data_IF_294680969076
#
_entry.id   IF_294680969076
#
_cell.length_a   1.000
_cell.length_b   1.000
_cell.length_c   1.000
_cell.angle_alpha   90.00
_cell.angle_beta   90.00
_cell.angle_gamma   90.00
#
_symmetry.space_group_name_H-M   'P 1'
#
loop_
_entity.id
_entity.type
_entity.pdbx_description
1 polymer ?
#
# COMPACT_ATOMS: atom_id res chain seq x y z
N UNK A 1 35.91 17.93 -6.35
CA UNK A 1 35.05 17.73 -5.07
C UNK A 1 33.35 17.84 -5.44
N UNK A 2 32.79 16.76 -5.67
CA UNK A 2 31.73 16.83 -6.56
C UNK A 2 30.48 16.65 -4.99
N UNK A 3 29.92 17.76 -4.66
CA UNK A 3 29.15 17.47 -3.83
C UNK A 3 27.88 16.67 -4.34
N UNK A 4 27.46 16.04 -3.12
CA UNK A 4 26.47 15.06 -3.34
C UNK A 4 25.13 15.14 -3.45
N UNK A 5 24.39 15.13 -4.77
CA UNK A 5 23.22 15.73 -4.72
C UNK A 5 22.16 15.11 -4.09
N UNK A 6 22.10 15.53 -3.20
CA UNK A 6 21.22 15.30 -2.24
C UNK A 6 19.32 15.66 -2.85
N UNK A 7 18.91 14.77 -3.41
CA UNK A 7 17.61 14.27 -3.89
C UNK A 7 16.98 14.49 -2.78
N UNK A 8 15.90 15.66 -2.69
CA UNK A 8 14.85 15.70 -1.46
C UNK A 8 13.91 14.08 -1.49
N UNK A 9 13.87 13.82 0.09
CA UNK A 9 12.92 12.33 0.14
C UNK A 9 11.33 13.04 -1.09
N UNK A 10 11.59 12.26 -2.36
CA UNK A 10 10.28 12.83 -2.73
C UNK A 10 8.98 12.09 -2.02
N UNK A 11 8.36 12.81 -1.65
CA UNK A 11 7.32 13.00 -0.67
C UNK A 11 6.45 12.11 -1.39
N UNK A 12 6.35 10.60 -0.71
CA UNK A 12 5.88 9.42 -1.57
C UNK A 12 4.11 9.68 -1.12
N UNK A 13 3.71 10.50 -2.09
CA UNK A 13 1.92 9.95 -1.82
C UNK A 13 1.40 9.05 -1.40
N UNK A 14 0.65 8.28 -0.52
CA UNK A 14 -0.36 7.16 -0.24
C UNK A 14 -0.75 6.86 -1.55
N UNK A 15 -1.13 7.34 -3.00
CA UNK A 15 -1.73 6.77 -4.44
C UNK A 15 -0.32 6.51 -4.91
N UNK A 16 1.26 6.84 -4.69
CA UNK A 16 2.04 6.84 -5.93
C UNK A 16 2.71 5.35 -5.06
N UNK A 17 2.66 5.20 -3.60
CA UNK A 17 2.55 4.24 -3.26
C UNK A 17 2.34 2.90 -3.62
N UNK A 18 0.85 2.92 -3.14
CA UNK A 18 -0.09 1.97 -3.83
C UNK A 18 0.09 1.88 -5.32
N UNK A 19 0.22 2.28 -6.08
CA UNK A 19 -0.04 2.14 -7.82
C UNK A 19 1.50 1.31 -7.81
N UNK A 20 2.85 1.57 -7.24
CA UNK A 20 4.30 1.20 -7.46
C UNK A 20 4.01 -0.25 -6.59
N UNK A 21 3.00 -0.61 -5.97
CA UNK A 21 2.75 -1.91 -5.13
C UNK A 21 2.03 -2.72 -6.09
N UNK A 22 1.06 -2.21 -6.68
CA UNK A 22 0.12 -3.06 -7.35
C UNK A 22 1.46 -3.27 -8.76
N UNK A 23 2.10 -2.21 -9.97
CA UNK A 23 2.88 -2.78 -10.53
C UNK A 23 3.69 -3.71 -10.37
N UNK A 24 4.69 -3.48 -8.93
CA UNK A 24 5.48 -4.20 -8.62
C UNK A 24 5.38 -5.74 -8.36
N UNK A 25 4.11 -5.80 -7.84
CA UNK A 25 3.23 -6.89 -7.12
C UNK A 25 3.71 -6.89 -5.84
N UNK A 26 3.90 -6.30 -5.71
CA UNK A 26 4.87 -5.94 -3.88
C UNK A 26 3.64 -5.90 -2.64
N UNK A 27 3.64 -7.12 -1.85
CA UNK A 27 2.64 -7.25 -0.96
C UNK A 27 3.27 -5.66 -0.13
N UNK A 28 1.47 -5.37 -0.02
CA UNK A 28 1.42 -4.09 1.18
C UNK A 28 1.09 -4.65 2.42
N UNK A 29 1.13 -4.36 3.77
CA UNK A 29 0.46 -4.24 5.38
C UNK A 29 -0.64 -3.42 5.38
N UNK A 30 -1.57 -4.38 5.64
CA UNK A 30 -3.29 -3.36 5.75
C UNK A 30 -3.26 -3.64 7.42
N UNK A 31 -3.60 -3.00 8.08
CA UNK A 31 -4.30 -2.62 9.14
C UNK A 31 -5.63 -2.42 9.62
N UNK A 32 -6.60 -3.21 9.72
CA UNK A 32 -8.18 -3.14 9.64
C UNK A 32 -8.47 -2.86 10.58
N UNK A 33 -9.34 -1.66 10.71
CA UNK A 33 -10.22 -1.49 11.96
C UNK A 33 -9.11 -1.17 13.28
N UNK A 34 -8.35 0.28 12.91
CA UNK A 34 -7.68 0.33 14.39
C UNK A 34 -6.80 -0.77 15.23
N UNK A 35 -6.92 -2.15 14.58
CA UNK A 35 -6.42 -2.84 15.14
C UNK A 35 -4.38 -3.04 14.72
N UNK A 36 -3.63 -2.45 15.12
CA UNK A 36 -2.77 -2.39 14.66
C UNK A 36 -1.52 -3.24 15.22
N UNK A 37 -1.76 -4.17 15.59
CA UNK A 37 -1.17 -5.09 16.16
C UNK A 37 -1.13 -6.43 15.71
N UNK A 38 -2.15 -6.66 14.58
CA UNK A 38 -2.41 -7.21 13.86
C UNK A 38 -2.68 -6.90 12.17
N UNK A 39 -1.30 -6.64 11.46
CA UNK A 39 -1.86 -6.46 10.68
C UNK A 39 -1.38 -7.50 9.44
N UNK A 40 -2.71 -7.34 8.27
CA UNK A 40 -2.70 -8.73 7.03
C UNK A 40 -1.74 -8.00 5.93
N UNK A 41 -0.93 -9.35 5.23
CA UNK A 41 -0.53 -8.96 3.67
C UNK A 41 -1.77 -9.25 3.04
N UNK A 42 -1.50 -8.10 2.05
CA UNK A 42 -2.48 -7.53 1.04
C UNK A 42 -1.70 -7.34 -0.04
N UNK A 43 -2.04 -7.59 -1.64
CA UNK A 43 -1.79 -7.01 -2.94
C UNK A 43 -3.06 -6.39 -3.10
N UNK A 44 -2.07 -4.75 -3.83
CA UNK A 44 -2.68 -4.22 -4.66
C UNK A 44 -3.58 -4.85 -6.52
N UNK A 45 -4.23 -5.12 -6.07
CA UNK A 45 -5.09 -5.92 -7.49
C UNK A 45 -5.36 -4.94 -8.89
N UNK A 46 -5.94 -3.47 -8.31
CA UNK A 46 -6.93 -3.10 -9.26
C UNK A 46 -6.77 -1.74 -8.82
N UNK A 47 -6.97 -0.53 -9.81
CA UNK A 47 -6.96 0.97 -9.60
C UNK A 47 -8.17 1.45 -10.22
N UNK A 48 -9.41 2.03 -9.81
CA UNK A 48 -10.52 2.66 -10.54
C UNK A 48 -11.00 3.99 -10.37
N UNK A 49 -10.05 5.25 -10.12
CA UNK A 49 -10.16 6.34 -9.58
C UNK A 49 -9.54 6.24 -8.76
N UNK A 50 -10.25 7.10 -7.46
CA UNK A 50 -9.56 7.21 -6.39
C UNK A 50 -9.87 5.98 -5.78
N UNK A 51 -10.27 4.94 -6.01
CA UNK A 51 -10.62 3.11 -5.05
C UNK A 51 -9.50 2.27 -5.40
N UNK A 52 -8.75 1.76 -4.26
CA UNK A 52 -8.05 1.17 -4.52
C UNK A 52 -8.46 -0.96 -4.39
N UNK A 53 -8.59 -1.72 -5.52
CA UNK A 53 -8.96 -3.38 -4.41
C UNK A 53 -7.45 -3.86 -4.25
N UNK A 54 -8.21 -4.60 -3.01
CA UNK A 54 -7.24 -5.42 -1.94
C UNK A 54 -7.02 -6.88 -2.49
N UNK A 55 -6.45 -7.48 -2.33
CA UNK A 55 -6.68 -9.12 -1.97
C UNK A 55 -5.56 -9.98 -0.83
N UNK A 56 -6.40 -9.94 0.07
CA UNK A 56 -5.81 -10.30 1.80
C UNK A 56 -5.63 -11.65 1.35
N UNK A 57 -4.38 -12.31 1.59
CA UNK A 57 -3.78 -13.35 1.31
C UNK A 57 -3.27 -14.02 3.18
N UNK A 58 -4.05 -15.18 3.14
CA UNK A 58 -3.39 -15.89 4.04
C UNK A 58 -3.01 -17.37 4.00
N UNK A 59 -1.72 -17.78 4.17
CA UNK A 59 -1.69 -19.42 3.77
C UNK A 59 -1.22 -19.29 2.17
N UNK A 60 -1.58 -18.35 1.56
CA UNK A 60 -1.00 -18.57 -0.15
C UNK A 60 -2.46 -18.40 -0.98
N UNK A 61 -3.37 -18.02 0.04
CA UNK A 61 -4.76 -18.12 -0.60
C UNK A 61 -5.64 -16.58 -0.37
N UNK A 62 -6.36 -16.50 -1.40
CA UNK A 62 -6.96 -15.50 -0.73
C UNK A 62 -8.38 -15.23 0.01
N UNK A 63 -8.24 -14.18 0.64
CA UNK A 63 -9.61 -14.57 1.88
C UNK A 63 -10.61 -13.47 1.45
N UNK A 64 -10.06 -12.79 1.43
CA UNK A 64 -10.87 -11.97 1.50
C UNK A 64 -10.33 -10.72 0.28
N UNK A 65 -11.55 -10.01 -0.62
CA UNK A 65 -10.98 -8.57 -1.36
C UNK A 65 -11.96 -7.74 -1.09
N UNK A 66 -10.69 -6.34 -1.01
CA UNK A 66 -10.93 -5.50 -0.65
C UNK A 66 -11.17 -3.91 -1.19
N UNK A 67 -12.51 -3.45 -0.67
CA UNK A 67 -12.47 -1.96 -1.90
C UNK A 67 -12.59 -0.57 -1.35
N UNK A 68 -11.00 -0.39 -1.26
CA UNK A 68 -11.08 0.89 -0.54
C UNK A 68 -11.19 2.44 -1.29
N UNK A 69 -11.68 3.14 -0.51
CA UNK A 69 -11.36 4.53 -0.97
C UNK A 69 -10.01 5.03 -0.58
N UNK A 70 -9.22 6.11 -1.60
CA UNK A 70 -7.93 6.71 -1.18
C UNK A 70 -8.07 7.17 0.30
N UNK A 71 -8.40 8.23 0.33
CA UNK A 71 -8.95 9.35 1.54
C UNK A 71 -8.76 8.41 2.70
N UNK A 72 -9.32 6.88 2.79
CA UNK A 72 -9.50 5.67 3.88
C UNK A 72 -8.01 5.32 4.25
N UNK A 73 -7.09 5.23 3.75
CA UNK A 73 -6.17 4.51 3.40
C UNK A 73 -4.73 5.65 4.27
N UNK A 74 -4.47 5.21 5.36
CA UNK A 74 -3.44 6.01 5.81
C UNK A 74 -2.08 4.60 5.76
N UNK A 75 -1.03 5.66 5.50
CA UNK A 75 0.18 4.66 5.12
C UNK A 75 1.21 5.41 6.74
N UNK A 76 1.27 4.21 7.01
CA UNK A 76 2.08 4.35 8.67
C UNK A 76 3.44 3.82 8.36
N UNK A 77 4.68 4.54 8.33
CA UNK A 77 6.26 4.28 8.05
C UNK A 77 7.02 3.78 9.61
N UNK A 78 6.73 3.19 9.74
CA UNK A 78 8.00 2.74 11.37
C UNK A 78 9.24 3.22 10.98
#
# INVERSE_FOLDING_TARGET
MTSPSQHPPSLETVDTYLERARQTDTPVRLVLGGRYEEPVLARVMARNGPTFEFAVVEAGEVRALLRMELGAVIVRTD
#
